data_IF_641146584385
#
_entry.id   IF_641146584385
#
_cell.length_a   1.000
_cell.length_b   1.000
_cell.length_c   1.000
_cell.angle_alpha   90.00
_cell.angle_beta   90.00
_cell.angle_gamma   90.00
#
_symmetry.space_group_name_H-M   'P 1'
#
loop_
_entity.id
_entity.type
_entity.pdbx_description
1 polymer ?
#
# COMPACT_ATOMS: atom_id res chain seq x y z
N UNK A 1 21.14 -9.81 2.41
CA UNK A 1 20.35 -9.68 1.53
C UNK A 1 20.78 -10.65 0.46
N UNK A 2 19.31 -10.30 -0.44
CA UNK A 2 19.07 -11.44 -1.85
C UNK A 2 18.92 -11.14 -2.70
N UNK A 3 19.53 -11.53 -4.11
CA UNK A 3 18.75 -11.43 -5.16
C UNK A 3 17.43 -12.53 -5.65
N UNK A 4 16.24 -12.11 -6.05
CA UNK A 4 15.10 -12.73 -6.04
C UNK A 4 14.53 -12.45 -7.87
N UNK A 5 14.76 -13.58 -8.63
CA UNK A 5 14.30 -13.51 -9.82
C UNK A 5 12.87 -14.50 -10.15
N UNK A 6 12.16 -13.52 -10.76
CA UNK A 6 10.42 -13.94 -10.72
C UNK A 6 10.77 -13.62 -12.55
N UNK A 7 10.29 -14.91 -13.45
CA UNK A 7 9.87 -14.67 -14.75
C UNK A 7 8.74 -15.26 -15.21
N UNK A 8 8.02 -14.90 -16.34
CA UNK A 8 6.96 -15.46 -16.63
C UNK A 8 6.97 -15.38 -18.16
N UNK A 9 6.23 -16.69 -19.02
CA UNK A 9 6.20 -16.35 -20.54
C UNK A 9 4.70 -16.68 -20.70
N UNK A 10 3.78 -16.64 -21.64
CA UNK A 10 2.80 -16.51 -21.58
C UNK A 10 2.46 -15.97 -23.28
N UNK A 11 1.13 -16.80 -24.07
CA UNK A 11 0.87 -16.14 -25.64
C UNK A 11 -0.65 -15.56 -25.07
N UNK A 12 -0.97 -15.28 -23.75
CA UNK A 12 -2.30 -14.85 -23.37
C UNK A 12 -1.37 -13.80 -21.80
N UNK A 13 -1.78 -12.81 -22.32
CA UNK A 13 -1.33 -11.42 -21.47
C UNK A 13 -2.12 -12.07 -19.79
N UNK A 14 -3.59 -12.53 -19.75
CA UNK A 14 -3.95 -12.69 -18.51
C UNK A 14 -3.19 -14.05 -17.88
N UNK A 15 -2.71 -15.25 -18.56
CA UNK A 15 -1.89 -16.15 -17.97
C UNK A 15 -0.35 -15.72 -17.48
N UNK A 16 -0.10 -15.52 -18.31
CA UNK A 16 1.40 -14.59 -17.90
C UNK A 16 1.09 -13.85 -16.38
N UNK A 17 -0.28 -12.75 -15.99
CA UNK A 17 -0.18 -12.31 -14.97
C UNK A 17 -0.49 -13.47 -14.18
N UNK A 18 -1.40 -14.09 -14.05
CA UNK A 18 -1.57 -14.97 -13.10
C UNK A 18 -0.84 -15.49 -12.72
N UNK A 19 0.30 -16.13 -13.49
CA UNK A 19 1.35 -17.29 -13.43
C UNK A 19 2.39 -16.49 -12.58
N UNK A 20 2.48 -15.19 -13.27
CA UNK A 20 3.78 -13.92 -12.24
C UNK A 20 3.30 -13.61 -10.73
N UNK A 21 1.88 -13.35 -10.76
CA UNK A 21 1.49 -13.22 -9.50
C UNK A 21 1.30 -14.67 -8.66
N UNK A 22 1.06 -15.64 -8.98
CA UNK A 22 1.47 -17.08 -7.94
C UNK A 22 2.92 -17.09 -7.86
N UNK A 23 3.82 -17.18 -8.94
CA UNK A 23 5.52 -17.34 -8.13
C UNK A 23 5.82 -15.97 -7.41
N UNK A 24 5.21 -15.02 -7.74
CA UNK A 24 5.83 -13.86 -6.89
C UNK A 24 5.49 -13.93 -5.51
N UNK A 25 4.15 -14.92 -5.07
CA UNK A 25 3.95 -15.08 -4.10
C UNK A 25 4.66 -16.15 -3.00
N UNK A 26 5.30 -16.88 -4.00
CA UNK A 26 6.16 -18.40 -3.53
C UNK A 26 7.36 -17.32 -2.80
N UNK A 27 7.82 -16.78 -3.81
CA UNK A 27 9.23 -15.84 -3.80
C UNK A 27 9.41 -15.05 -2.70
N UNK A 28 8.19 -14.15 -2.66
CA UNK A 28 7.83 -13.49 -1.77
C UNK A 28 7.10 -13.95 -0.54
N UNK A 29 8.11 -14.00 0.29
CA UNK A 29 7.48 -14.71 1.95
C UNK A 29 6.81 -13.52 2.42
N UNK A 30 5.47 -13.36 3.14
CA UNK A 30 4.83 -12.53 4.22
C UNK A 30 5.70 -11.56 5.01
N UNK A 31 6.51 -12.54 5.71
CA UNK A 31 6.84 -11.59 6.81
C UNK A 31 8.12 -11.37 7.21
N UNK A 32 8.76 -10.85 5.86
CA UNK A 32 10.36 -10.36 5.75
C UNK A 32 10.77 -10.41 4.66
N UNK A 33 10.59 -8.90 3.65
CA UNK A 33 11.26 -8.71 2.37
C UNK A 33 10.87 -7.43 2.10
N UNK A 34 12.65 -6.48 2.11
CA UNK A 34 12.44 -4.91 1.69
C UNK A 34 13.19 -5.16 0.11
N UNK A 35 12.54 -4.00 -0.27
CA UNK A 35 12.99 -4.40 -2.02
C UNK A 35 13.82 -3.18 -2.01
N UNK A 36 15.46 -2.82 -2.11
CA UNK A 36 16.36 -2.32 -2.18
C UNK A 36 16.21 -1.64 -3.58
N UNK A 37 16.23 -2.40 -4.45
CA UNK A 37 16.32 -2.33 -5.99
C UNK A 37 15.87 -3.14 -6.46
N UNK A 38 14.84 -2.71 -7.84
CA UNK A 38 14.43 -3.77 -9.05
C UNK A 38 14.62 -3.80 -10.20
N UNK A 39 14.80 -4.50 -10.99
CA UNK A 39 15.04 -4.30 -12.27
C UNK A 39 13.61 -5.23 -13.01
N UNK A 40 12.68 -4.68 -13.60
CA UNK A 40 11.55 -4.77 -13.93
C UNK A 40 11.69 -4.60 -15.82
N UNK A 41 11.40 -5.90 -16.17
CA UNK A 41 11.33 -6.17 -17.34
C UNK A 41 10.09 -6.94 -18.05
N UNK A 42 9.29 -6.17 -19.07
CA UNK A 42 8.06 -6.12 -19.95
C UNK A 42 8.27 -6.00 -21.10
N UNK A 43 8.12 -7.54 -22.14
CA UNK A 43 8.22 -7.14 -23.36
C UNK A 43 6.97 -7.88 -24.33
N UNK A 44 6.51 -7.58 -25.26
CA UNK A 44 5.53 -8.61 -26.49
C UNK A 44 6.07 -8.86 -27.62
N UNK A 45 5.84 -9.87 -27.81
CA UNK A 45 6.70 -10.37 -28.97
C UNK A 45 5.09 -11.47 -29.76
N UNK A 46 5.88 -12.58 -29.96
CA UNK A 46 4.70 -13.62 -30.10
C UNK A 46 4.49 -14.13 -29.05
N UNK A 47 5.05 -13.98 -27.60
CA UNK A 47 4.90 -14.28 -26.29
C UNK A 47 4.42 -13.16 -25.77
N UNK A 48 4.08 -12.60 -24.76
CA UNK A 48 4.42 -12.03 -23.48
C UNK A 48 5.25 -12.26 -22.43
N UNK A 49 6.45 -11.57 -22.38
CA UNK A 49 7.18 -11.68 -20.96
C UNK A 49 7.36 -11.16 -20.06
N UNK A 50 7.67 -11.14 -19.11
CA UNK A 50 7.14 -10.71 -17.61
C UNK A 50 8.43 -11.19 -16.77
N UNK A 51 9.31 -10.12 -16.37
CA UNK A 51 10.82 -10.60 -15.92
C UNK A 51 10.29 -9.50 -14.49
N UNK A 52 10.98 -10.06 -13.14
CA UNK A 52 11.15 -9.10 -11.87
C UNK A 52 12.78 -9.57 -11.10
N UNK A 53 14.01 -8.64 -11.35
CA UNK A 53 15.20 -9.20 -10.30
C UNK A 53 14.78 -8.30 -9.44
N UNK A 54 14.56 -8.65 -8.19
CA UNK A 54 14.54 -8.06 -6.97
C UNK A 54 15.79 -8.16 -5.92
N UNK A 55 16.33 -6.87 -5.44
CA UNK A 55 17.65 -6.78 -4.54
C UNK A 55 16.89 -6.94 -3.57
N UNK A 56 16.57 -7.71 -2.52
CA UNK A 56 15.81 -7.59 -0.92
C UNK A 56 16.75 -8.41 0.01
N UNK A 57 16.35 -7.15 1.04
CA UNK A 57 16.61 -7.61 2.46
C UNK A 57 15.79 -7.96 3.02
N UNK A 58 15.96 -9.33 3.83
CA UNK A 58 14.95 -9.94 4.64
C UNK A 58 15.31 -9.14 6.15
N UNK A 59 16.32 -8.72 6.68
CA UNK A 59 15.64 -7.77 7.95
C UNK A 59 14.72 -6.85 8.17
N UNK A 60 13.59 -6.20 6.85
CA UNK A 60 12.85 -5.41 7.03
C UNK A 60 11.67 -5.97 5.78
N UNK A 61 10.61 -6.09 6.50
CA UNK A 61 8.71 -5.98 5.85
C UNK A 61 8.96 -5.03 4.94
N UNK A 62 7.80 -5.54 4.29
CA UNK A 62 6.98 -4.58 3.41
C UNK A 62 7.35 -4.35 2.10
N UNK A 63 7.88 -5.64 1.90
CA UNK A 63 8.37 -5.31 -0.42
C UNK A 63 7.62 -5.83 -0.79
N UNK A 64 6.52 -5.72 -1.74
CA UNK A 64 6.26 -6.47 -2.51
C UNK A 64 6.04 -6.03 -4.32
N UNK A 65 5.33 -6.64 -4.89
CA UNK A 65 4.87 -6.26 -6.21
C UNK A 65 3.67 -6.29 -7.50
N UNK A 66 3.39 -5.66 -7.55
CA UNK A 66 1.73 -4.96 -8.20
C UNK A 66 1.69 -5.68 -9.47
N UNK A 67 1.15 -6.43 -9.98
CA UNK A 67 0.98 -6.25 -11.80
C UNK A 67 -0.68 -6.24 -11.85
N UNK A 68 -1.01 -5.48 -12.76
CA UNK A 68 -2.17 -5.37 -13.27
C UNK A 68 -2.21 -5.45 -14.84
N UNK A 69 -3.51 -5.92 -15.48
CA UNK A 69 -3.58 -5.24 -16.84
C UNK A 69 -5.22 -4.64 -17.44
N UNK A 70 -5.04 -4.30 -18.06
CA UNK A 70 -6.45 -3.59 -18.81
C UNK A 70 -6.19 -3.67 -20.62
N UNK A 71 -7.28 -3.77 -21.18
CA UNK A 71 -7.75 -3.69 -22.35
C UNK A 71 -8.36 -2.45 -22.75
N UNK A 72 -8.10 -1.92 -23.57
CA UNK A 72 -8.74 -0.73 -24.66
C UNK A 72 -8.72 -0.78 -26.02
N UNK A 73 -9.73 0.75 -26.05
CA UNK A 73 -9.65 0.87 -27.72
C UNK A 73 -8.79 1.33 -28.35
N UNK A 74 -8.09 1.64 -27.36
CA UNK A 74 -6.31 2.48 -28.01
C UNK A 74 -5.38 2.36 -26.44
N UNK A 75 -3.86 3.09 -27.20
CA UNK A 75 -3.03 2.96 -26.43
C UNK A 75 -3.38 3.59 -24.52
N UNK A 76 -4.04 5.05 -24.97
CA UNK A 76 -4.08 5.60 -23.57
C UNK A 76 -4.94 5.19 -22.70
N UNK A 77 -6.23 4.53 -23.26
CA UNK A 77 -7.50 4.34 -22.54
C UNK A 77 -6.60 2.88 -22.11
N UNK A 78 -6.34 2.04 -22.58
CA UNK A 78 -5.78 1.04 -21.83
C UNK A 78 -4.59 1.08 -20.87
N UNK A 79 -3.60 2.24 -20.62
CA UNK A 79 -2.87 2.82 -19.85
C UNK A 79 -3.32 3.53 -18.88
N UNK A 80 -4.44 4.36 -19.31
CA UNK A 80 -5.58 4.48 -18.11
C UNK A 80 -6.08 4.07 -17.10
N UNK A 81 -6.69 3.00 -17.46
CA UNK A 81 -7.39 2.05 -16.89
C UNK A 81 -6.36 1.09 -15.93
N UNK A 82 -5.14 0.79 -16.63
CA UNK A 82 -4.14 -0.17 -16.02
C UNK A 82 -3.48 0.84 -14.27
N UNK A 83 -3.53 2.09 -14.73
CA UNK A 83 -3.23 3.37 -13.71
C UNK A 83 -4.61 3.45 -12.60
N UNK A 84 -5.38 3.40 -13.47
CA UNK A 84 -6.71 3.21 -12.32
C UNK A 84 -6.59 2.06 -11.54
N UNK A 85 -5.88 0.97 -11.74
CA UNK A 85 -6.11 -0.55 -10.96
C UNK A 85 -4.75 -0.14 -10.11
N UNK A 86 -4.06 0.01 -10.32
CA UNK A 86 -2.51 0.34 -10.19
C UNK A 86 -2.82 1.60 -8.68
N UNK A 87 -2.88 2.88 -8.76
CA UNK A 87 -2.92 3.85 -7.95
C UNK A 87 -3.50 3.71 -7.07
N UNK A 88 -4.52 3.44 -6.45
CA UNK A 88 -5.23 2.88 -5.21
C UNK A 88 -3.52 2.36 -4.19
N UNK A 89 -3.39 1.36 -4.80
CA UNK A 89 -2.40 0.55 -3.72
C UNK A 89 -1.21 1.55 -3.69
N UNK A 90 -0.87 2.54 -4.29
CA UNK A 90 0.27 3.64 -4.33
C UNK A 90 0.14 4.81 -3.31
N UNK A 91 -0.74 4.91 -2.73
CA UNK A 91 -1.31 6.06 -1.65
C UNK A 91 -0.23 6.33 -0.58
N UNK A 92 0.05 5.33 -0.12
CA UNK A 92 0.78 4.54 0.98
C UNK A 92 1.99 3.52 1.00
N UNK A 93 2.36 3.93 0.26
CA UNK A 93 3.99 2.74 -0.46
C UNK A 93 5.14 3.61 -0.80
N UNK A 94 6.29 3.37 -0.68
CA UNK A 94 7.34 3.76 -1.71
C UNK A 94 7.46 3.23 -2.59
N UNK A 95 7.61 3.45 -3.79
CA UNK A 95 7.94 3.01 -5.23
C UNK A 95 9.16 2.86 -5.09
N UNK A 96 9.79 1.91 -5.95
CA UNK A 96 10.96 1.22 -5.82
C UNK A 96 11.33 1.54 -7.20
N UNK A 97 10.40 0.80 -8.21
CA UNK A 97 10.46 0.67 -9.83
C UNK A 97 9.14 0.32 -10.49
N UNK A 98 9.03 1.15 -11.38
CA UNK A 98 7.72 0.63 -11.98
C UNK A 98 7.94 0.63 -13.35
N UNK A 99 7.28 -0.30 -14.49
CA UNK A 99 7.41 -0.09 -15.78
C UNK A 99 5.44 -0.43 -16.21
N UNK A 100 5.45 0.38 -17.61
CA UNK A 100 4.30 0.60 -18.34
C UNK A 100 4.26 -0.25 -19.46
N UNK A 101 3.57 -1.53 -20.30
CA UNK A 101 4.07 -1.61 -21.91
C UNK A 101 2.69 -1.95 -22.03
N UNK A 102 2.74 -1.77 -23.74
CA UNK A 102 1.24 -2.02 -24.13
C UNK A 102 1.61 -2.78 -25.27
N UNK A 103 0.48 -3.26 -25.55
CA UNK A 103 0.81 -4.13 -27.23
C UNK A 103 -0.94 -4.19 -28.00
N UNK A 104 -1.12 -3.97 -29.19
CA UNK A 104 -2.06 -3.99 -29.86
C UNK A 104 -2.36 -4.99 -30.70
N UNK A 105 -2.95 -5.54 -30.64
CA UNK A 105 -3.34 -7.05 -31.22
C UNK A 105 -3.71 -7.03 -32.75
N UNK A 106 -2.75 -7.14 -33.73
CA UNK A 106 -3.27 -6.87 -35.07
C UNK A 106 -4.91 -7.29 -35.31
N UNK A 107 -5.36 -8.19 -35.31
CA UNK A 107 -6.74 -8.69 -35.98
C UNK A 107 -7.61 -8.04 -34.84
N UNK A 108 -7.94 -8.03 -33.31
CA UNK A 108 -8.84 -7.12 -33.25
C UNK A 108 -8.63 -5.47 -32.88
N UNK A 109 -7.42 -5.62 -33.20
CA UNK A 109 -7.06 -3.64 -32.56
C UNK A 109 -6.98 -3.28 -31.26
N UNK A 110 -7.59 -4.29 -30.54
CA UNK A 110 -7.73 -3.72 -29.05
C UNK A 110 -6.39 -3.86 -28.53
N UNK A 111 -6.21 -2.81 -27.84
CA UNK A 111 -5.28 -2.52 -26.77
C UNK A 111 -4.68 -3.11 -25.34
N UNK A 112 -3.95 -3.87 -25.12
CA UNK A 112 -3.50 -4.40 -23.84
C UNK A 112 -2.52 -3.41 -23.02
N UNK A 113 -2.73 -3.03 -21.94
CA UNK A 113 -1.70 -2.26 -21.13
C UNK A 113 -1.34 -3.05 -20.22
N UNK A 114 -0.05 -3.30 -19.81
CA UNK A 114 0.42 -4.18 -18.21
C UNK A 114 1.28 -2.99 -17.74
N UNK A 115 1.12 -3.15 -16.40
CA UNK A 115 1.46 -2.00 -15.35
C UNK A 115 2.59 -3.22 -14.77
N UNK A 116 3.62 -2.80 -14.13
CA UNK A 116 4.24 -3.81 -12.77
C UNK A 116 4.90 -2.64 -11.82
N UNK A 117 4.52 -2.65 -10.46
CA UNK A 117 5.02 -1.55 -9.71
C UNK A 117 5.81 -2.76 -8.35
N UNK A 118 7.13 -2.28 -8.14
CA UNK A 118 7.58 -2.73 -6.94
C UNK A 118 7.78 -1.70 -6.25
N UNK A 119 7.37 -2.24 -5.10
CA UNK A 119 7.40 -0.81 -3.74
C UNK A 119 7.64 -1.58 -2.09
N UNK A 120 7.51 -0.83 -1.37
CA UNK A 120 8.06 -1.30 0.08
C UNK A 120 6.26 -0.69 0.56
N UNK A 121 5.59 -1.16 1.17
CA UNK A 121 4.69 -0.99 2.20
C UNK A 121 5.81 0.06 3.30
N UNK A 122 5.49 0.99 3.34
CA UNK A 122 6.49 1.86 4.12
C UNK A 122 5.65 1.32 5.47
N UNK A 123 6.35 1.26 6.55
CA UNK A 123 6.15 0.87 7.95
C UNK A 123 5.79 2.59 8.10
N UNK A 124 4.20 2.13 8.21
CA UNK A 124 3.45 3.76 9.07
C UNK A 124 4.44 4.19 10.00
N UNK A 125 5.02 4.86 10.09
CA UNK A 125 6.29 6.06 10.86
C UNK A 125 5.54 5.27 12.54
N UNK A 126 5.89 4.49 13.10
CA UNK A 126 5.39 4.89 14.48
C UNK A 126 5.75 5.89 15.00
N UNK A 127 4.61 6.90 14.26
CA UNK A 127 4.49 7.89 15.73
C UNK A 127 3.87 7.30 17.39
N UNK A 128 3.77 7.77 18.15
CA UNK A 128 3.61 6.59 19.39
C UNK A 128 2.30 6.49 19.44
N UNK A 129 1.35 5.81 18.12
CA UNK A 129 -0.05 5.59 18.26
C UNK A 129 -0.32 4.65 17.34
N UNK A 130 0.76 3.93 17.06
CA UNK A 130 0.72 2.44 15.47
C UNK A 130 0.42 1.34 16.56
N UNK A 131 0.25 1.12 17.56
CA UNK A 131 -0.91 0.19 18.80
C UNK A 131 -2.36 0.58 19.09
N UNK A 132 -3.12 -0.02 18.51
CA UNK A 132 -4.54 0.66 18.31
C UNK A 132 -4.67 1.98 19.64
N UNK A 133 -4.87 2.98 19.32
CA UNK A 133 -4.07 4.16 20.29
C UNK A 133 -5.59 3.82 21.18
N UNK A 134 -5.04 3.50 22.65
CA UNK A 134 -5.81 3.60 23.75
C UNK A 134 -6.98 4.92 23.38
N UNK A 135 -8.60 5.01 23.20
CA UNK A 135 -8.24 6.25 23.14
C UNK A 135 -7.92 7.52 24.16
N UNK A 136 -8.37 7.61 24.95
CA UNK A 136 -7.29 8.07 26.37
C UNK A 136 -6.29 8.39 25.61
N UNK A 137 -5.34 7.80 25.06
CA UNK A 137 -3.64 8.02 24.21
C UNK A 137 -4.07 9.37 23.56
N UNK A 138 -4.97 9.11 22.90
CA UNK A 138 -5.28 10.30 21.51
C UNK A 138 -5.92 11.41 22.13
N UNK A 139 -7.03 11.01 23.47
CA UNK A 139 -7.78 12.32 23.85
C UNK A 139 -6.50 12.85 24.15
N UNK A 140 -5.98 12.52 25.46
CA UNK A 140 -4.36 13.12 26.37
C UNK A 140 -3.56 13.98 25.28
N UNK A 141 -2.94 13.51 24.25
CA UNK A 141 -2.04 14.14 23.42
C UNK A 141 -3.04 15.21 22.67
N UNK A 142 -4.12 15.07 22.23
CA UNK A 142 -5.14 16.54 21.92
C UNK A 142 -5.25 17.38 23.09
N UNK A 143 -5.46 16.55 24.09
CA UNK A 143 -5.29 17.97 25.11
C UNK A 143 -4.29 18.42 25.38
N UNK A 144 -3.07 17.86 25.22
CA UNK A 144 -2.05 18.51 25.72
C UNK A 144 -1.38 19.72 24.58
N UNK A 145 -1.66 19.68 23.28
CA UNK A 145 -2.01 20.83 22.44
C UNK A 145 -2.46 22.06 22.99
N UNK A 146 -3.25 22.14 23.98
CA UNK A 146 -4.20 22.94 24.37
C UNK A 146 -3.95 23.49 25.75
N UNK A 147 -3.10 22.91 26.19
CA UNK A 147 -2.67 23.04 27.66
C UNK A 147 -4.02 22.22 28.70
N UNK A 148 -4.26 21.44 28.08
CA UNK A 148 -5.09 20.10 28.90
C UNK A 148 -6.47 20.78 28.87
N UNK A 149 -7.24 21.78 28.14
CA UNK A 149 -8.14 22.79 28.45
C UNK A 149 -9.07 21.91 27.31
N UNK A 150 -10.08 20.96 28.02
CA UNK A 150 -11.39 20.06 27.68
C UNK A 150 -12.49 20.55 26.68
N UNK A 151 -12.26 22.27 27.40
CA UNK A 151 -13.29 23.08 26.66
C UNK A 151 -13.31 23.47 25.03
N UNK A 152 -12.30 23.59 24.56
CA UNK A 152 -11.50 23.55 23.29
C UNK A 152 -12.16 22.53 22.40
N UNK A 153 -12.48 21.25 22.94
CA UNK A 153 -12.91 20.37 22.20
C UNK A 153 -14.59 19.68 22.29
N UNK A 154 -15.05 19.96 20.82
CA UNK A 154 -16.16 19.06 19.85
C UNK A 154 -16.23 17.77 20.86
N UNK A 155 -17.14 17.32 21.52
CA UNK A 155 -17.31 15.91 22.48
C UNK A 155 -18.50 15.33 21.77
N UNK A 156 -19.21 16.16 21.39
CA UNK A 156 -20.15 15.37 20.16
C UNK A 156 -19.37 14.34 18.66
N UNK A 157 -18.51 15.35 18.36
CA UNK A 157 -17.68 15.13 17.32
C UNK A 157 -16.75 13.76 17.75
N UNK A 158 -16.29 14.03 18.72
CA UNK A 158 -15.40 12.87 19.35
C UNK A 158 -15.85 11.67 19.63
N UNK A 159 -17.16 11.79 20.08
CA UNK A 159 -17.91 10.46 20.37
C UNK A 159 -18.38 9.45 18.98
N UNK A 160 -18.90 10.56 18.16
CA UNK A 160 -19.16 9.93 17.03
C UNK A 160 -18.14 9.30 16.13
N UNK A 161 -16.85 9.99 16.32
CA UNK A 161 -15.17 9.43 15.79
C UNK A 161 -14.45 8.38 16.06
N UNK A 162 -15.10 8.08 17.64
CA UNK A 162 -14.59 7.21 18.18
C UNK A 162 -15.74 5.52 18.47
N UNK A 163 -17.21 6.31 18.20
CA UNK A 163 -17.75 5.62 17.85
C UNK A 163 -18.29 4.53 19.35
N UNK A 164 -18.40 6.00 20.13
CA UNK A 164 -19.14 5.68 21.65
C UNK A 164 -19.64 6.59 22.22
N UNK A 165 -20.34 6.82 23.58
CA UNK A 165 -21.12 7.77 24.33
C UNK A 165 -20.36 9.16 24.10
N UNK A 166 -21.37 10.36 24.59
CA UNK A 166 -20.73 11.24 25.17
C UNK A 166 -19.76 11.39 26.10
N UNK A 167 -20.86 10.17 27.26
CA UNK A 167 -20.16 10.08 28.85
C UNK A 167 -18.85 8.89 28.55
N UNK A 168 -18.92 8.41 27.79
CA UNK A 168 -17.26 7.52 27.65
C UNK A 168 -16.64 8.65 27.32
N UNK A 169 -16.09 9.99 26.22
CA UNK A 169 -15.60 10.67 26.28
C UNK A 169 -15.15 11.23 27.81
N UNK A 170 -16.53 11.90 28.36
CA UNK A 170 -16.23 12.80 29.29
C UNK A 170 -15.51 12.18 30.37
N UNK A 171 -15.55 10.88 30.94
CA UNK A 171 -14.98 10.11 31.88
C UNK A 171 -13.25 9.77 31.63
N UNK A 172 -13.34 9.77 29.94
CA UNK A 172 -12.06 9.62 29.62
C UNK A 172 -11.41 10.96 29.74
N UNK A 173 -11.37 11.71 29.69
CA UNK A 173 -11.25 13.45 29.69
C UNK A 173 -10.63 13.50 31.04
N UNK A 174 -12.09 12.85 32.00
CA UNK A 174 -11.52 12.86 33.35
C UNK A 174 -10.95 12.46 33.76
N UNK A 175 -10.17 11.61 33.82
CA UNK A 175 -9.57 10.27 34.31
C UNK A 175 -7.88 11.24 33.49
N UNK A 176 -8.36 11.45 32.19
CA UNK A 176 -6.70 12.65 31.80
C UNK A 176 -6.08 13.33 32.86
N UNK A 177 -6.88 14.05 33.14
CA UNK A 177 -7.46 15.48 34.09
C UNK A 177 -6.73 15.42 35.42
N UNK A 178 -7.33 13.71 35.80
CA UNK A 178 -7.07 13.28 37.43
C UNK A 178 -5.43 12.52 37.51
N UNK A 179 -5.28 12.01 36.32
CA UNK A 179 -3.95 11.54 36.13
C UNK A 179 -2.72 12.60 36.29
N UNK A 180 -2.67 13.96 35.86
CA UNK A 180 -2.41 14.61 35.61
C UNK A 180 -1.60 15.66 37.11
N UNK A 181 -2.87 16.02 37.36
CA UNK A 181 -2.71 16.53 38.59
C UNK A 181 -2.02 15.97 39.90
N UNK A 182 -2.19 14.44 39.51
CA UNK A 182 -1.25 13.48 40.97
C UNK A 182 0.28 13.07 39.85
N UNK A 183 1.01 14.19 39.04
CA UNK A 183 2.39 13.61 38.43
C UNK A 183 2.50 15.53 38.57
N UNK A 184 2.33 16.00 39.13
CA UNK A 184 2.33 17.35 39.51
C UNK A 184 2.64 17.66 40.66
#
# INVERSE_FOLDING_TARGET
MKLLHVSCESASVEDCINDFKRKLKEVLSPSSCYIKSAELNLTFGAFMHLSAVLLTDASKPGGNVIVEYSTGRNREVAIRNVLEKINPYLSSVDVVAFRIGTYTTPVTRRTYAVGIVAYNSTPRKAGPFAEKPDRRTLLAHVLSLFDYNPKVLNISELARVFGVSRDTIYYDIQRILEEREKKE
#
